data_IF_510339521525
#
_entry.id   IF_510339521525
#
_cell.length_a   1.000
_cell.length_b   1.000
_cell.length_c   1.000
_cell.angle_alpha   90.00
_cell.angle_beta   90.00
_cell.angle_gamma   90.00
#
_symmetry.space_group_name_H-M   'P 1'
#
loop_
_entity.id
_entity.type
_entity.pdbx_description
1 polymer ?
#
# COMPACT_ATOMS: atom_id res chain seq x y z
N UNK A 1 0.86 4.43 7.53
CA UNK A 1 -0.56 3.94 7.79
C UNK A 1 -1.51 4.52 6.38
N UNK A 2 -2.44 3.22 5.87
CA UNK A 2 -2.80 2.85 4.80
C UNK A 2 -4.66 2.24 4.85
N UNK A 3 -5.40 3.50 3.90
CA UNK A 3 -6.52 2.94 3.98
C UNK A 3 -7.05 1.93 3.45
N UNK A 4 -8.58 1.14 3.69
CA UNK A 4 -8.68 -0.23 3.26
C UNK A 4 -8.55 -0.30 1.73
N UNK A 5 -9.16 0.86 1.16
CA UNK A 5 -8.90 1.39 -0.43
C UNK A 5 -7.58 1.29 -1.09
N UNK A 6 -6.58 2.19 -0.66
CA UNK A 6 -4.84 1.71 -0.79
C UNK A 6 -4.72 0.08 -0.91
N UNK A 7 -4.89 -0.27 0.65
CA UNK A 7 -4.51 -1.76 0.19
C UNK A 7 -5.02 -2.55 -0.63
N UNK A 8 -6.38 -2.24 -1.15
CA UNK A 8 -7.00 -3.13 -1.93
C UNK A 8 -6.68 -2.91 -3.55
N UNK A 9 -6.59 -1.83 -3.73
CA UNK A 9 -5.99 -1.24 -4.91
C UNK A 9 -4.57 -1.98 -4.92
N UNK A 10 -3.26 -1.91 -4.28
CA UNK A 10 -1.46 -2.37 -4.06
C UNK A 10 -2.44 -3.81 -4.32
N UNK A 11 -3.36 -4.55 -3.47
CA UNK A 11 -2.99 -5.88 -3.66
C UNK A 11 -3.95 -6.58 -5.15
N UNK A 12 -4.72 -5.62 -5.55
CA UNK A 12 -5.11 -5.79 -6.80
C UNK A 12 -3.62 -5.50 -8.31
N UNK A 13 -3.28 -4.54 -7.83
CA UNK A 13 -2.14 -4.33 -8.83
C UNK A 13 -0.54 -5.35 -8.83
N UNK A 14 -1.07 -6.24 -7.33
CA UNK A 14 0.73 -6.64 -7.07
C UNK A 14 -0.26 -8.75 -7.63
N UNK A 15 -1.47 -9.06 -7.42
CA UNK A 15 -1.97 -10.34 -7.64
C UNK A 15 -1.50 -11.08 -8.74
N UNK A 16 -1.58 -10.49 -10.21
CA UNK A 16 -0.89 -11.07 -11.31
C UNK A 16 0.02 -11.54 -11.15
N UNK A 17 1.38 -10.48 -10.88
CA UNK A 17 3.04 -10.29 -10.82
C UNK A 17 3.51 -11.05 -10.16
N UNK A 18 2.88 -10.74 -8.41
CA UNK A 18 3.46 -11.54 -7.47
C UNK A 18 2.20 -12.01 -6.37
N UNK A 19 1.96 -13.05 -6.47
CA UNK A 19 0.18 -13.08 -5.65
C UNK A 19 1.04 -13.36 -4.26
N UNK A 20 2.19 -13.94 -3.83
CA UNK A 20 2.56 -14.21 -2.26
C UNK A 20 2.78 -12.76 -1.60
N UNK A 21 3.50 -11.97 -2.45
CA UNK A 21 3.14 -10.48 -1.75
C UNK A 21 1.94 -9.79 -2.30
N UNK A 22 0.86 -9.92 -2.77
CA UNK A 22 -0.39 -9.26 -2.63
C UNK A 22 -0.74 -9.96 -1.94
N UNK A 23 -1.08 -11.17 -1.70
CA UNK A 23 -1.84 -11.78 -0.80
C UNK A 23 -1.60 -11.08 0.72
N UNK A 24 0.02 -10.80 1.15
CA UNK A 24 1.04 -10.24 2.31
C UNK A 24 -0.26 -9.09 2.50
N UNK A 25 -0.13 -8.21 1.42
CA UNK A 25 -0.67 -6.85 1.50
C UNK A 25 -2.43 -7.11 1.85
N UNK A 26 -2.93 -8.07 1.29
CA UNK A 26 -3.80 -8.22 1.69
C UNK A 26 -4.57 -8.49 3.24
N UNK A 27 -3.63 -9.25 3.75
CA UNK A 27 -4.08 -9.98 5.08
C UNK A 27 -3.88 -8.78 6.14
N UNK A 28 -2.91 -7.44 5.33
CA UNK A 28 -3.14 -6.32 6.36
C UNK A 28 -5.11 -5.63 6.59
N UNK A 29 -5.87 -5.63 5.61
CA UNK A 29 -6.89 -5.08 5.68
C UNK A 29 -7.94 -6.53 6.11
N UNK A 30 -7.20 -7.20 6.64
CA UNK A 30 -7.68 -8.30 7.01
C UNK A 30 -7.66 -8.79 9.06
N UNK A 31 -6.63 -7.56 9.36
CA UNK A 31 -6.24 -7.00 10.60
C UNK A 31 -7.22 -6.47 11.15
N UNK A 32 -7.36 -6.01 12.59
CA UNK A 32 -7.77 -5.07 13.55
C UNK A 32 -7.27 -3.58 12.61
N UNK A 33 -8.78 -2.72 12.04
CA UNK A 33 -8.03 -0.96 12.00
C UNK A 33 -8.02 -0.45 13.13
N UNK A 34 -6.94 0.54 12.55
CA UNK A 34 -7.14 1.93 13.51
C UNK A 34 -8.21 2.41 14.11
N UNK A 35 -8.22 2.63 15.62
CA UNK A 35 -9.57 2.81 16.38
C UNK A 35 -9.41 4.57 15.80
N UNK A 36 -10.93 4.78 15.40
CA UNK A 36 -11.26 6.20 14.64
C UNK A 36 -11.56 6.71 15.96
N UNK A 37 -11.75 8.46 15.55
CA UNK A 37 -11.33 9.24 16.64
C UNK A 37 -12.86 9.81 16.91
N UNK A 38 -13.53 9.30 18.25
CA UNK A 38 -15.05 9.39 18.41
C UNK A 38 -15.91 10.65 18.18
N UNK A 39 -16.40 10.62 17.20
CA UNK A 39 -17.44 11.53 16.74
C UNK A 39 -18.25 11.35 15.61
N UNK A 40 -18.07 10.05 15.07
CA UNK A 40 -18.56 9.88 13.33
C UNK A 40 -19.47 7.98 14.02
N UNK A 41 -20.38 8.61 14.53
CA UNK A 41 -21.37 7.15 14.44
C UNK A 41 -21.47 6.30 12.93
N UNK A 42 -20.52 6.58 12.35
CA UNK A 42 -20.38 5.49 10.94
C UNK A 42 -19.45 4.05 11.14
N UNK A 43 -20.10 3.57 11.35
CA UNK A 43 -19.31 1.81 11.25
C UNK A 43 -19.05 1.47 9.78
N UNK A 44 -18.91 2.78 9.18
CA UNK A 44 -18.17 2.70 7.80
C UNK A 44 -17.02 1.99 7.65
N UNK A 45 -16.66 0.68 7.25
CA UNK A 45 -15.69 0.09 6.62
C UNK A 45 -14.39 0.58 5.16
N UNK A 46 -15.11 1.95 5.03
CA UNK A 46 -14.82 2.55 3.90
C UNK A 46 -13.55 3.34 4.78
N UNK A 47 -14.17 3.42 5.60
CA UNK A 47 -13.28 4.49 6.43
C UNK A 47 -12.26 4.08 7.23
N UNK A 48 -11.75 2.83 6.67
CA UNK A 48 -10.82 2.19 7.89
C UNK A 48 -9.42 2.25 7.75
N UNK A 49 -8.46 2.39 8.51
CA UNK A 49 -7.34 2.42 8.27
C UNK A 49 -6.36 1.52 8.92
N UNK A 50 -5.23 1.32 8.43
CA UNK A 50 -4.30 0.33 8.74
C UNK A 50 -3.31 0.61 9.05
N UNK A 51 -2.19 -0.20 10.23
CA UNK A 51 -1.14 0.31 10.70
C UNK A 51 -0.71 -1.49 9.18
N UNK A 52 0.94 -0.87 8.68
CA UNK A 52 1.41 -1.92 7.85
C UNK A 52 2.17 -2.27 9.24
N UNK A 53 2.24 -3.83 9.09
CA UNK A 53 3.11 -4.68 9.57
C UNK A 53 4.40 -5.57 9.20
N UNK A 54 4.31 -5.51 7.84
CA UNK A 54 5.17 -6.04 6.89
C UNK A 54 6.56 -5.38 7.09
N UNK A 55 7.22 -6.41 7.17
CA UNK A 55 8.61 -6.36 7.22
C UNK A 55 9.56 -5.16 5.85
N UNK A 56 10.39 -4.64 6.25
CA UNK A 56 11.45 -3.51 5.31
C UNK A 56 11.32 -4.39 4.26
N UNK A 57 11.83 -5.53 4.09
CA UNK A 57 11.87 -6.57 2.91
C UNK A 57 10.28 -5.89 1.91
N UNK A 58 9.50 -6.83 2.78
CA UNK A 58 8.10 -6.76 1.92
C UNK A 58 7.69 -5.57 1.33
N UNK A 59 7.76 -4.86 2.16
CA UNK A 59 7.81 -3.17 2.08
C UNK A 59 8.58 -2.85 0.55
N UNK A 60 9.65 -2.92 0.71
CA UNK A 60 10.61 -2.77 -0.28
C UNK A 60 10.42 -3.43 -2.01
N UNK A 61 9.43 -4.50 -1.69
CA UNK A 61 9.24 -5.35 -2.79
C UNK A 61 7.96 -4.87 -3.39
N UNK A 62 6.86 -4.12 -2.62
CA UNK A 62 5.80 -3.65 -2.79
C UNK A 62 6.36 -2.32 -3.99
N UNK A 63 6.99 -1.86 -3.02
CA UNK A 63 7.60 -0.34 -4.00
C UNK A 63 8.37 -0.72 -5.86
N UNK A 64 8.95 -1.68 -5.66
CA UNK A 64 9.63 -2.59 -6.77
C UNK A 64 8.35 -2.94 -7.88
N UNK A 65 7.92 -3.54 -6.78
CA UNK A 65 6.25 -4.04 -8.17
C UNK A 65 5.81 -3.02 -8.42
N UNK A 66 5.27 -1.70 -7.70
CA UNK A 66 4.24 -0.54 -8.10
C UNK A 66 4.93 0.17 -9.19
N UNK A 67 6.62 0.28 -9.00
CA UNK A 67 7.24 1.16 -10.07
C UNK A 67 7.21 0.65 -11.45
N UNK A 68 7.11 -0.82 -11.79
CA UNK A 68 6.99 -1.68 -12.70
C UNK A 68 5.65 -0.47 -13.68
N UNK A 69 5.09 0.01 -13.11
CA UNK A 69 3.52 0.43 -13.92
C UNK A 69 3.77 2.32 -13.99
N UNK A 70 4.82 2.36 -13.64
CA UNK A 70 5.45 3.66 -14.04
C UNK A 70 6.06 3.93 -14.65
N UNK A 71 6.97 2.37 -15.42
CA UNK A 71 7.85 2.80 -16.87
C UNK A 71 6.97 2.62 -17.95
N UNK A 72 7.67 3.88 -19.05
CA UNK A 72 7.09 4.07 -20.32
C UNK A 72 6.01 3.00 -20.95
N UNK A 73 6.88 2.31 -20.74
CA UNK A 73 6.22 0.48 -21.50
C UNK A 73 4.68 0.14 -21.06
N UNK A 74 4.78 0.21 -19.61
CA UNK A 74 4.12 -0.25 -19.20
C UNK A 74 2.77 0.90 -18.77
N UNK A 75 2.86 1.92 -19.16
CA UNK A 75 1.86 2.76 -18.95
C UNK A 75 0.51 1.96 -19.74
N UNK A 76 -0.39 2.22 -18.84
CA UNK A 76 -1.93 1.42 -19.53
C UNK A 76 -2.75 2.68 -20.17
N UNK A 77 -2.48 2.80 -21.87
CA UNK A 77 -2.88 3.79 -22.58
C UNK A 77 -4.46 3.77 -22.54
N UNK A 78 -5.33 3.20 -21.70
CA UNK A 78 -6.75 2.87 -21.95
C UNK A 78 -7.01 3.15 -20.75
N UNK A 79 -6.59 3.28 -19.79
CA UNK A 79 -6.77 3.12 -18.72
C UNK A 79 -5.91 3.96 -17.58
N UNK A 80 -5.79 5.46 -17.73
CA UNK A 80 -5.02 6.29 -17.19
C UNK A 80 -4.77 6.45 -15.60
N UNK A 81 -6.51 6.03 -15.34
CA UNK A 81 -6.58 6.07 -14.00
C UNK A 81 -5.85 5.28 -13.13
N UNK A 82 -5.42 4.02 -13.72
CA UNK A 82 -4.72 2.88 -13.12
C UNK A 82 -3.41 3.31 -13.10
N UNK A 83 -2.57 4.03 -14.37
CA UNK A 83 -1.56 4.84 -13.88
C UNK A 83 -1.02 5.61 -12.61
N UNK A 84 -2.03 6.45 -12.55
CA UNK A 84 -2.52 7.21 -11.71
C UNK A 84 -2.31 6.74 -10.03
N UNK A 85 -2.95 6.26 -10.15
CA UNK A 85 -3.20 5.75 -8.52
C UNK A 85 -1.84 4.71 -8.45
N UNK A 86 -1.17 3.68 -9.69
CA UNK A 86 -0.04 3.25 -9.23
C UNK A 86 0.82 4.33 -9.01
N UNK A 87 1.03 5.26 -9.68
CA UNK A 87 2.07 5.95 -9.04
C UNK A 87 1.76 6.67 -7.84
N UNK A 88 0.44 6.82 -7.26
CA UNK A 88 0.00 7.64 -6.00
C UNK A 88 0.62 6.70 -4.83
N UNK A 89 0.20 5.52 -4.95
CA UNK A 89 0.50 3.82 -4.57
C UNK A 89 1.38 3.95 -4.26
N UNK A 90 2.59 4.00 -5.04
CA UNK A 90 4.26 4.27 -5.20
C UNK A 90 5.29 4.97 -4.43
N UNK A 91 4.04 6.10 -4.24
CA UNK A 91 4.96 7.17 -3.51
C UNK A 91 4.27 7.33 -2.18
N UNK A 92 3.07 6.53 -1.66
CA UNK A 92 2.94 6.05 -0.61
C UNK A 92 3.39 5.24 0.16
N UNK A 93 3.76 3.96 -0.55
CA UNK A 93 4.53 3.09 -0.20
C UNK A 93 6.13 3.16 0.22
N UNK A 94 6.72 4.27 -0.56
CA UNK A 94 8.37 4.18 -0.73
C UNK A 94 8.37 5.45 0.30
N UNK A 95 7.48 6.17 0.79
CA UNK A 95 7.05 7.13 2.07
C UNK A 95 7.42 6.21 3.34
N UNK A 96 6.65 5.41 3.62
CA UNK A 96 6.72 4.06 4.49
C UNK A 96 7.86 3.27 4.70
N UNK A 97 8.80 2.95 3.72
CA UNK A 97 10.11 2.70 3.45
C UNK A 97 11.40 3.96 4.04
N UNK A 98 10.93 4.97 3.67
CA UNK A 98 11.94 5.59 3.94
C UNK A 98 11.67 5.94 5.73
N UNK A 99 10.59 5.70 5.90
CA UNK A 99 10.49 5.93 7.36
C UNK A 99 10.81 5.18 8.20
N UNK A 100 10.75 3.47 7.92
CA UNK A 100 10.96 2.35 8.47
C UNK A 100 12.74 1.91 8.12
N UNK A 101 13.80 2.82 7.33
CA UNK A 101 14.89 3.13 7.52
C UNK A 101 15.49 4.06 8.32
N UNK A 102 15.12 5.77 8.35
CA UNK A 102 14.75 6.42 9.55
C UNK A 102 14.21 6.09 11.32
N UNK A 103 13.89 4.89 11.27
CA UNK A 103 13.21 4.51 12.27
C UNK A 103 14.38 3.74 13.04
N UNK A 104 15.43 2.81 11.80
CA UNK A 104 16.58 1.40 11.98
C UNK A 104 17.60 2.66 12.34
N UNK A 105 17.90 3.85 11.97
CA UNK A 105 19.08 4.50 11.73
C UNK A 105 18.95 5.60 13.67
N UNK A 106 17.99 5.93 13.87
CA UNK A 106 17.31 6.68 14.95
C UNK A 106 17.75 5.81 16.04
N UNK A 107 18.68 4.37 16.50
CA UNK A 107 18.57 3.31 17.35
C UNK A 107 20.18 3.56 17.73
N UNK A 108 20.64 4.37 17.42
CA UNK A 108 22.37 4.38 17.70
C UNK A 108 22.32 5.45 18.37
#
# INVERSE_FOLDING_TARGET
>A
VFSRGSIQITFELLRKRNPRLALAVRNIAGGEPLAKDYDKLLDDKDTDHFRVELDSYNVREVVEELMTFTYPDAVDRQNPGVNIMARTLMQDWLLLAHQMVANLAGDD
#
